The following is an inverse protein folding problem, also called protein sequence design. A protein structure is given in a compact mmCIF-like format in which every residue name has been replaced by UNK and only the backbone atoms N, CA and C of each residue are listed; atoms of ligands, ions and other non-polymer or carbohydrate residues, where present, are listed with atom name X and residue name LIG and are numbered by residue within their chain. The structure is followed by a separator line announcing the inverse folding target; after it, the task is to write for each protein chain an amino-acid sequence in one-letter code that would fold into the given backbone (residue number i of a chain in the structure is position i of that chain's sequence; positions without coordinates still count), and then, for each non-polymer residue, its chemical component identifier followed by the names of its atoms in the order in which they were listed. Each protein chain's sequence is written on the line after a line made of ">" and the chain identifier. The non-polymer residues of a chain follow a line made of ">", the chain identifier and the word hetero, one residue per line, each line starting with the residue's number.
data_IF_719656583939
#
_entry.id   IF_719656583939
#
_cell.length_a   1.000
_cell.length_b   1.000
_cell.length_c   1.000
_cell.angle_alpha   90.00
_cell.angle_beta   90.00
_cell.angle_gamma   90.00
#
_symmetry.space_group_name_H-M   'P 1'
#
loop_
_entity.id
_entity.type
_entity.pdbx_description
1 polymer ?
#
# COMPACT_ATOMS: atom_id res chain seq x y z
N UNK A 1 -16.34 14.95 -10.47
CA UNK A 1 -17.11 13.86 -9.28
C UNK A 1 -15.97 12.87 -9.64
N UNK A 2 -15.48 12.58 -8.55
CA UNK A 2 -14.11 11.27 -8.57
C UNK A 2 -15.10 10.29 -8.21
N UNK A 3 -14.88 8.95 -8.80
CA UNK A 3 -15.31 7.64 -9.34
C UNK A 3 -14.52 6.71 -8.69
N UNK A 4 -14.92 6.04 -7.53
CA UNK A 4 -14.03 4.62 -6.66
C UNK A 4 -14.83 3.36 -6.60
N UNK A 5 -14.40 2.72 -7.37
CA UNK A 5 -14.90 1.36 -6.97
C UNK A 5 -14.28 0.88 -5.69
N UNK A 6 -15.28 0.20 -4.63
CA UNK A 6 -14.17 -0.57 -3.28
C UNK A 6 -14.83 -1.79 -3.71
N UNK A 7 -14.17 -2.74 -3.47
CA UNK A 7 -14.35 -3.90 -2.98
C UNK A 7 -14.96 -4.16 -1.54
N UNK A 8 -16.30 -4.59 -1.34
CA UNK A 8 -16.66 -4.37 -0.51
C UNK A 8 -16.97 -5.64 0.53
N UNK A 9 -16.32 -6.75 -0.38
CA UNK A 9 -16.34 -7.91 0.38
C UNK A 9 -14.83 -8.75 0.74
N UNK A 10 -13.50 -7.95 0.33
CA UNK A 10 -12.29 -8.01 0.68
C UNK A 10 -12.23 -7.85 2.10
N UNK A 11 -11.17 -8.47 2.49
CA UNK A 11 -10.09 -8.37 3.90
C UNK A 11 -11.01 -9.37 5.14
N UNK A 12 -9.88 -9.28 5.91
CA UNK A 12 -10.26 -10.41 7.42
C UNK A 12 -11.54 -10.04 8.20
N UNK A 13 -11.63 -8.23 8.21
CA UNK A 13 -12.95 -8.08 8.76
C UNK A 13 -13.95 -7.46 7.81
N UNK A 14 -14.37 -8.01 6.58
CA UNK A 14 -15.11 -8.13 5.06
C UNK A 14 -15.79 -6.91 5.43
N UNK A 15 -16.70 -7.11 5.02
CA UNK A 15 -17.74 -6.14 4.68
C UNK A 15 -18.82 -5.09 5.65
N UNK A 16 -18.02 -5.40 7.07
CA UNK A 16 -18.63 -5.04 8.43
C UNK A 16 -17.92 -3.14 8.38
N UNK A 17 -16.53 -3.78 8.05
CA UNK A 17 -15.67 -2.66 8.34
C UNK A 17 -15.63 -1.64 7.33
N UNK A 18 -15.86 -2.29 6.11
CA UNK A 18 -15.69 -1.58 4.78
C UNK A 18 -17.24 -0.67 4.92
N UNK A 19 -18.15 -1.21 5.11
CA UNK A 19 -19.26 -0.59 5.60
C UNK A 19 -19.13 0.88 6.35
N UNK A 20 -18.57 0.35 7.37
CA UNK A 20 -18.13 1.86 8.55
C UNK A 20 -17.16 2.40 7.65
N UNK A 21 -16.69 2.24 6.83
CA UNK A 21 -15.59 3.34 6.40
C UNK A 21 -16.49 4.31 5.42
N UNK A 22 -17.40 3.51 4.52
CA UNK A 22 -18.14 4.47 3.32
C UNK A 22 -19.14 4.92 4.11
N UNK A 23 -19.95 4.89 4.98
CA UNK A 23 -20.87 5.78 5.87
C UNK A 23 -19.91 7.00 6.06
N UNK A 24 -18.29 6.58 7.17
CA UNK A 24 -18.05 7.94 7.37
C UNK A 24 -17.30 9.12 6.25
N UNK A 25 -16.92 8.22 5.21
CA UNK A 25 -16.79 9.10 4.06
C UNK A 25 -17.77 9.52 3.26
N UNK A 26 -18.92 9.43 3.37
CA UNK A 26 -20.17 9.72 2.66
C UNK A 26 -20.55 10.95 3.73
N UNK A 27 -19.98 11.26 4.89
CA UNK A 27 -20.63 12.72 5.64
C UNK A 27 -19.26 13.94 5.46
N UNK A 28 -18.09 13.64 5.03
CA UNK A 28 -17.35 14.25 4.77
C UNK A 28 -17.01 14.80 3.14
N UNK A 29 -16.86 13.95 2.11
CA UNK A 29 -16.60 14.46 0.50
C UNK A 29 -17.61 14.10 -0.06
N UNK A 30 -18.33 15.30 -1.08
CA UNK A 30 -19.01 15.34 -1.35
C UNK A 30 -18.79 15.29 -3.03
N UNK A 31 -18.11 15.30 -3.30
CA UNK A 31 -17.15 15.11 -4.58
C UNK A 31 -16.66 13.33 -5.32
N UNK A 32 -17.11 13.11 -4.28
CA UNK A 32 -16.69 11.63 -4.72
C UNK A 32 -18.03 10.21 -4.91
N UNK A 33 -18.19 9.69 -5.87
CA UNK A 33 -19.27 8.60 -6.20
C UNK A 33 -18.58 7.25 -5.93
N UNK A 34 -19.51 6.51 -5.02
CA UNK A 34 -18.71 4.99 -4.93
C UNK A 34 -19.55 4.31 -5.66
N UNK A 35 -18.61 3.16 -6.12
CA UNK A 35 -19.09 2.24 -6.62
C UNK A 35 -19.17 0.64 -5.61
N UNK A 36 -20.18 0.12 -5.20
CA UNK A 36 -20.03 -0.79 -3.87
C UNK A 36 -19.92 -1.87 -4.39
N UNK A 37 -18.96 -2.91 -4.98
CA UNK A 37 -19.12 -3.99 -5.49
C UNK A 37 -19.00 -5.30 -3.94
N UNK A 38 -20.02 -5.41 -4.63
CA UNK A 38 -20.56 -7.13 -3.64
C UNK A 38 -21.81 -7.20 -2.93
N UNK A 39 -22.57 -7.80 -1.92
CA UNK A 39 -23.91 -8.85 -1.87
C UNK A 39 -24.41 -7.51 -1.75
N UNK A 40 -25.39 -6.83 -2.53
CA UNK A 40 -26.73 -6.07 -2.75
C UNK A 40 -27.69 -5.96 -1.23
N UNK A 41 -27.94 -7.58 -1.18
CA UNK A 41 -28.63 -7.52 -0.29
C UNK A 41 -28.09 -7.05 1.59
N UNK A 42 -26.74 -7.17 1.58
CA UNK A 42 -25.82 -6.74 2.77
C UNK A 42 -25.54 -5.15 3.03
N UNK A 43 -25.47 -4.75 1.49
CA UNK A 43 -25.39 -3.33 1.10
C UNK A 43 -26.56 -2.50 0.91
N UNK A 44 -27.82 -2.94 1.50
CA UNK A 44 -29.13 -2.25 1.35
C UNK A 44 -29.18 -1.14 2.12
N UNK A 45 -28.13 -0.38 3.14
CA UNK A 45 -28.53 1.20 3.53
C UNK A 45 -27.62 1.79 2.89
N UNK A 46 -27.16 1.49 1.19
CA UNK A 46 -26.50 2.43 0.61
C UNK A 46 -27.63 2.57 -0.73
N UNK A 47 -28.81 1.79 -1.60
CA UNK A 47 -29.04 1.54 -2.31
C UNK A 47 -29.72 2.79 -2.52
N UNK A 48 -30.33 3.60 -1.87
CA UNK A 48 -31.02 5.30 -2.46
C UNK A 48 -29.72 5.96 -1.92
N UNK A 49 -28.68 5.91 -1.47
CA UNK A 49 -27.99 7.18 -1.02
C UNK A 49 -27.30 7.58 -2.87
N UNK A 50 -27.41 9.03 -3.06
CA UNK A 50 -26.87 9.35 -4.22
C UNK A 50 -25.84 9.55 -4.41
N UNK A 51 -24.77 9.39 -3.54
CA UNK A 51 -23.13 9.24 -3.95
C UNK A 51 -23.06 7.53 -4.06
N UNK A 52 -23.55 6.46 -3.96
CA UNK A 52 -23.52 5.20 -3.80
C UNK A 52 -24.11 4.72 -5.02
N UNK A 53 -23.26 3.24 -5.62
CA UNK A 53 -23.77 3.02 -6.80
C UNK A 53 -23.29 1.22 -6.55
N UNK A 54 -24.30 0.95 -6.12
CA UNK A 54 -24.24 -1.22 -5.91
C UNK A 54 -23.60 -1.59 -7.22
N UNK A 55 -22.88 -2.70 -7.77
CA UNK A 55 -22.59 -3.63 -8.06
C UNK A 55 -22.54 -5.35 -7.58
N UNK A 56 -23.60 -5.46 -7.86
CA UNK A 56 -23.92 -6.75 -7.50
C UNK A 56 -23.52 -7.90 -7.56
N UNK A 57 -22.58 -8.48 -6.63
CA UNK A 57 -22.11 -10.20 -6.48
C UNK A 57 -22.32 -11.06 -5.18
N UNK A 58 -22.20 -12.15 -5.10
CA UNK A 58 -22.45 -12.45 -4.22
C UNK A 58 -21.17 -13.23 -3.92
N UNK A 59 -20.08 -13.20 -4.94
CA UNK A 59 -18.98 -14.26 -4.86
C UNK A 59 -17.60 -13.12 -4.82
N UNK A 60 -16.71 -13.89 -3.85
CA UNK A 60 -15.24 -13.11 -3.40
C UNK A 60 -14.47 -13.91 -3.18
N UNK A 61 -13.17 -13.25 -2.82
CA UNK A 61 -11.83 -13.79 -3.06
C UNK A 61 -11.46 -14.41 -1.47
N UNK A 62 -11.78 -15.45 -0.91
CA UNK A 62 -10.75 -15.80 0.41
C UNK A 62 -9.51 -15.54 0.43
N UNK A 63 -8.96 -14.89 1.88
CA UNK A 63 -7.93 -14.30 2.28
C UNK A 63 -6.70 -15.38 2.16
N UNK A 64 -6.60 -16.50 2.02
CA UNK A 64 -6.31 -17.86 2.19
C UNK A 64 -6.37 -18.04 0.31
N UNK A 65 -6.44 -17.52 -0.37
CA UNK A 65 -6.31 -18.10 -1.78
C UNK A 65 -5.13 -18.11 -2.49
N UNK A 66 -4.22 -19.88 -2.58
CA UNK A 66 -3.63 -19.77 -3.15
C UNK A 66 -3.16 -19.90 -4.44
N UNK A 67 -4.00 -20.01 -5.42
CA UNK A 67 -4.01 -19.82 -7.08
C UNK A 67 -5.16 -18.55 -7.21
N UNK A 68 -4.56 -17.00 -7.44
CA UNK A 68 -5.77 -15.91 -7.71
C UNK A 68 -5.95 -16.41 -9.09
N UNK A 69 -5.00 -16.99 -10.12
CA UNK A 69 -5.36 -17.25 -11.40
C UNK A 69 -6.67 -18.58 -11.75
N UNK A 70 -6.59 -19.51 -11.01
CA UNK A 70 -7.46 -20.57 -11.24
C UNK A 70 -8.83 -19.98 -10.91
N UNK A 71 -8.97 -19.05 -9.78
CA UNK A 71 -10.15 -18.44 -8.87
C UNK A 71 -10.33 -17.31 -9.91
N UNK A 72 -10.13 -16.65 -10.60
CA UNK A 72 -10.15 -15.73 -11.51
C UNK A 72 -10.84 -16.26 -12.71
N UNK A 73 -10.20 -17.48 -13.87
CA UNK A 73 -10.56 -18.52 -14.66
C UNK A 73 -11.81 -19.44 -13.78
N UNK A 74 -11.95 -19.90 -12.94
CA UNK A 74 -13.77 -20.58 -12.71
C UNK A 74 -14.69 -19.57 -12.30
N UNK A 75 -14.61 -18.30 -11.40
CA UNK A 75 -15.31 -17.19 -11.21
C UNK A 75 -15.11 -15.96 -11.23
N UNK A 76 -14.79 -15.23 -12.21
CA UNK A 76 -14.80 -13.79 -12.95
C UNK A 76 -15.41 -12.90 -12.08
N UNK A 77 -16.56 -13.51 -11.56
CA UNK A 77 -17.32 -12.37 -10.95
C UNK A 77 -17.11 -12.04 -9.31
N UNK A 78 -15.98 -12.41 -8.89
CA UNK A 78 -15.40 -11.68 -7.66
C UNK A 78 -15.32 -10.52 -7.68
N UNK A 79 -15.96 -10.21 -6.32
CA UNK A 79 -15.79 -8.78 -6.00
C UNK A 79 -14.65 -7.97 -6.44
N UNK A 80 -13.56 -8.36 -6.47
CA UNK A 80 -12.36 -7.40 -6.87
C UNK A 80 -11.84 -7.76 -7.81
N UNK A 81 -12.43 -8.59 -8.62
CA UNK A 81 -12.36 -8.37 -10.51
C UNK A 81 -13.33 -8.04 -11.25
N UNK A 82 -14.81 -7.71 -10.48
CA UNK A 82 -15.85 -6.59 -11.15
C UNK A 82 -14.95 -5.31 -10.65
N UNK A 83 -14.88 -5.07 -9.80
CA UNK A 83 -14.02 -3.62 -9.34
C UNK A 83 -13.13 -2.90 -10.26
N UNK A 84 -11.84 -4.03 -10.64
CA UNK A 84 -11.38 -3.93 -11.60
C UNK A 84 -11.35 -4.02 -12.86
N UNK A 85 -12.45 -4.55 -13.30
CA UNK A 85 -13.17 -4.80 -14.37
C UNK A 85 -13.84 -3.07 -14.58
N UNK A 86 -14.22 -2.78 -13.43
CA UNK A 86 -14.69 -1.30 -14.19
C UNK A 86 -13.79 -0.44 -14.29
N UNK A 87 -12.55 -0.39 -13.53
CA UNK A 87 -11.35 0.49 -14.00
C UNK A 87 -11.10 0.01 -15.16
N UNK A 88 -10.50 -1.07 -15.50
CA UNK A 88 -10.69 -1.16 -16.93
C UNK A 88 -11.24 -0.78 -18.07
N UNK A 89 -12.28 -0.48 -17.68
CA UNK A 89 -13.88 0.21 -18.50
C UNK A 89 -13.88 1.85 -18.57
N UNK A 90 -12.83 2.28 -17.50
CA UNK A 90 -12.83 4.27 -17.26
C UNK A 90 -14.57 4.24 -16.76
N UNK A 91 -14.60 3.10 -16.57
CA UNK A 91 -16.43 3.42 -15.41
C UNK A 91 -15.80 3.91 -14.19
N UNK A 92 -14.67 3.83 -13.70
CA UNK A 92 -14.67 4.75 -12.26
C UNK A 92 -12.74 5.16 -12.60
N UNK A 93 -12.28 5.62 -11.74
CA UNK A 93 -10.92 6.24 -11.62
C UNK A 93 -10.03 5.56 -10.67
N UNK A 94 -10.54 4.95 -9.91
CA UNK A 94 -9.87 4.37 -8.81
C UNK A 94 -10.44 3.19 -8.20
N UNK A 95 -9.42 2.05 -7.48
CA UNK A 95 -10.51 0.84 -6.88
C UNK A 95 -9.48 0.69 -5.90
N UNK A 96 -9.78 0.37 -4.79
CA UNK A 96 -10.00 0.23 -3.44
C UNK A 96 -10.13 -1.69 -3.05
N UNK A 97 -9.47 -2.39 -2.45
CA UNK A 97 -9.62 -3.60 -2.34
C UNK A 97 -8.76 -4.05 -1.03
N UNK A 98 -9.38 -4.52 -0.13
CA UNK A 98 -9.01 -5.18 1.45
C UNK A 98 -7.95 -6.59 1.29
N UNK A 99 -8.77 -6.96 -0.16
CA UNK A 99 -8.39 -8.17 -0.50
C UNK A 99 -7.25 -9.09 -0.51
N UNK A 100 -6.88 -10.39 -0.45
CA UNK A 100 -5.41 -11.10 -0.80
C UNK A 100 -4.60 -10.07 -1.82
N UNK A 101 -3.21 -9.58 -1.11
CA UNK A 101 -2.52 -8.79 -1.97
C UNK A 101 -2.04 -9.53 -3.02
N UNK A 102 -2.15 -11.03 -3.53
CA UNK A 102 -1.22 -11.49 -4.63
C UNK A 102 -2.22 -11.81 -5.72
N UNK A 103 -3.91 -11.67 -5.06
CA UNK A 103 -5.12 -11.39 -5.63
C UNK A 103 -5.22 -10.24 -6.37
N UNK A 104 -4.99 -9.00 -5.44
CA UNK A 104 -4.85 -7.59 -5.99
C UNK A 104 -3.62 -7.40 -7.09
N UNK A 105 -3.05 -7.74 -6.79
CA UNK A 105 -1.42 -7.45 -8.17
C UNK A 105 -2.00 -8.44 -8.98
N UNK A 106 -2.26 -9.40 -9.27
CA UNK A 106 -2.58 -10.48 -10.37
C UNK A 106 -4.07 -9.80 -11.38
N UNK A 107 -4.73 -9.54 -10.34
CA UNK A 107 -5.88 -8.59 -11.21
C UNK A 107 -5.63 -7.59 -11.67
N UNK A 108 -4.32 -6.61 -10.84
CA UNK A 108 -4.36 -5.35 -11.61
C UNK A 108 -3.24 -5.72 -12.87
N UNK A 109 -2.56 -6.51 -12.91
CA UNK A 109 -1.91 -7.35 -13.97
C UNK A 109 -2.61 -7.65 -15.07
N UNK A 110 -3.34 -8.57 -14.56
CA UNK A 110 -4.00 -9.04 -16.05
C UNK A 110 -5.76 -8.36 -16.55
N UNK A 111 -6.16 -7.36 -15.54
CA UNK A 111 -7.34 -7.15 -16.08
C UNK A 111 -6.97 -5.58 -16.39
N UNK A 112 -6.50 -4.77 -15.65
CA UNK A 112 -6.15 -3.28 -15.82
C UNK A 112 -4.97 -3.18 -16.51
N UNK A 113 -4.13 -4.24 -16.51
CA UNK A 113 -2.89 -3.63 -17.95
C UNK A 113 -1.85 -3.07 -17.07
N UNK A 114 -0.43 -3.42 -17.47
CA UNK A 114 0.67 -2.27 -17.48
C UNK A 114 0.70 -0.87 -18.13
N UNK A 115 1.39 -0.16 -17.36
CA UNK A 115 1.93 0.90 -18.36
C UNK A 115 2.89 0.58 -19.03
N UNK A 116 3.40 1.59 -20.49
CA UNK A 116 3.97 1.14 -21.24
C UNK A 116 5.39 0.88 -20.75
N UNK A 117 6.29 -0.07 -21.00
CA UNK A 117 7.80 -0.14 -20.72
C UNK A 117 7.53 -0.43 -19.39
N UNK A 118 6.74 -0.52 -18.60
CA UNK A 118 7.03 -1.15 -17.06
C UNK A 118 6.29 -2.56 -17.46
N UNK A 119 7.75 -3.13 -16.61
CA UNK A 119 8.07 -5.09 -16.70
C UNK A 119 6.93 -5.69 -15.75
N UNK A 120 7.14 -5.38 -14.21
CA UNK A 120 6.63 -5.53 -13.22
C UNK A 120 5.91 -4.84 -12.61
N UNK A 121 5.07 -4.93 -11.82
CA UNK A 121 4.87 -3.93 -11.12
C UNK A 121 4.92 -4.03 -9.96
N UNK A 122 4.51 -3.31 -9.05
CA UNK A 122 5.63 -2.83 -7.68
C UNK A 122 4.10 -2.12 -6.32
N UNK A 123 4.64 -3.21 -5.41
CA UNK A 123 3.52 -2.23 -3.93
C UNK A 123 4.16 -1.43 -3.45
N UNK A 124 4.14 -0.19 -3.60
CA UNK A 124 4.05 0.96 -2.94
C UNK A 124 3.60 1.38 -1.43
N UNK A 125 4.61 1.60 -0.85
CA UNK A 125 3.90 1.79 0.87
C UNK A 125 4.99 3.73 1.19
N UNK A 126 4.29 4.59 1.21
CA UNK A 126 5.03 5.75 1.39
C UNK A 126 4.82 5.60 3.13
N UNK A 127 5.79 6.59 3.66
CA UNK A 127 6.17 6.46 5.10
C UNK A 127 6.52 7.79 5.32
N UNK A 128 7.05 8.28 6.67
CA UNK A 128 7.15 9.48 7.32
C UNK A 128 8.53 9.09 8.00
N UNK A 129 9.76 9.55 7.90
CA UNK A 129 11.28 9.82 8.81
C UNK A 129 10.98 10.33 9.78
N UNK A 130 11.44 10.30 10.76
CA UNK A 130 11.52 10.72 12.08
C UNK A 130 11.48 12.58 12.18
N UNK A 131 11.91 13.47 11.33
CA UNK A 131 11.84 14.70 10.61
C UNK A 131 10.39 15.05 10.04
N UNK A 132 9.91 13.97 9.76
CA UNK A 132 8.37 13.95 8.90
C UNK A 132 8.31 14.47 7.10
N UNK A 133 9.33 14.15 6.95
CA UNK A 133 9.81 13.72 4.82
C UNK A 133 9.59 11.97 4.72
N UNK A 134 8.58 12.54 3.71
CA UNK A 134 8.26 11.36 3.26
C UNK A 134 8.73 10.44 1.86
N UNK A 135 8.59 9.63 2.27
CA UNK A 135 9.39 8.51 1.27
C UNK A 135 8.26 7.45 1.28
N UNK A 136 9.08 6.91 -0.18
CA UNK A 136 8.60 5.71 -0.63
C UNK A 136 9.47 4.30 -0.53
N UNK A 137 8.67 3.17 0.07
CA UNK A 137 9.74 1.68 -0.18
C UNK A 137 8.84 1.14 -1.02
N UNK A 138 9.58 0.59 -2.14
CA UNK A 138 9.19 -0.27 -2.96
C UNK A 138 10.02 -1.16 -3.54
N UNK A 139 9.68 -2.60 -3.84
CA UNK A 139 8.67 -3.18 -3.90
C UNK A 139 8.29 -3.74 -2.39
N UNK A 140 6.94 -3.51 -2.29
CA UNK A 140 6.66 -4.48 -0.99
C UNK A 140 5.72 -5.47 -0.84
N UNK A 141 5.95 -6.36 -1.60
CA UNK A 141 5.26 -7.85 -1.94
C UNK A 141 4.34 -8.18 -3.02
N UNK A 142 4.26 -6.84 -4.07
CA UNK A 142 3.98 -7.14 -4.94
C UNK A 142 4.58 -8.44 -6.17
N UNK A 143 6.23 -8.69 -6.16
CA UNK A 143 6.50 -9.48 -6.89
C UNK A 143 7.62 -10.09 -6.22
N UNK A 144 7.84 -11.51 -6.19
CA UNK A 144 9.17 -11.33 -5.41
C UNK A 144 10.14 -11.86 -6.04
N UNK A 145 10.11 -12.19 -7.55
CA UNK A 145 11.62 -12.47 -8.01
C UNK A 145 11.74 -11.23 -9.28
N UNK A 146 12.64 -11.22 -9.45
CA UNK A 146 12.41 -9.13 -10.39
C UNK A 146 13.72 -9.72 -11.02
N UNK A 147 14.08 -8.81 -12.15
CA UNK A 147 15.32 -9.02 -12.33
C UNK A 147 15.99 -7.31 -12.23
N UNK A 148 17.96 -7.04 -12.00
CA UNK A 148 18.12 -5.86 -11.80
C UNK A 148 17.45 -5.08 -12.35
N UNK A 149 16.91 -4.79 -14.07
CA UNK A 149 16.25 -3.94 -14.75
C UNK A 149 15.05 -3.49 -13.93
N UNK A 150 14.36 -4.23 -13.67
CA UNK A 150 12.61 -3.91 -12.68
C UNK A 150 13.54 -2.55 -11.92
N UNK A 151 14.22 -2.91 -11.06
CA UNK A 151 14.82 -1.66 -10.00
C UNK A 151 15.00 -0.21 -10.48
N UNK A 152 15.46 -0.67 -11.82
CA UNK A 152 15.48 0.70 -12.78
C UNK A 152 13.69 1.02 -13.07
N UNK A 153 13.15 0.54 -13.42
CA UNK A 153 11.42 0.73 -13.79
C UNK A 153 10.59 1.60 -12.49
N UNK A 154 11.13 0.15 -11.33
CA UNK A 154 10.57 1.13 -9.77
C UNK A 154 10.92 2.05 -9.35
N UNK A 155 12.42 2.34 -9.27
CA UNK A 155 12.74 3.73 -9.41
C UNK A 155 12.24 5.05 -10.22
N UNK A 156 11.96 4.97 -11.22
CA UNK A 156 11.39 5.68 -12.34
C UNK A 156 9.77 6.28 -11.98
N UNK A 157 8.82 4.89 -11.78
CA UNK A 157 7.68 4.79 -11.44
C UNK A 157 7.32 5.55 -9.63
N UNK A 158 8.43 5.72 -8.58
CA UNK A 158 8.35 5.49 -7.22
C UNK A 158 9.12 7.07 -6.93
N UNK A 159 9.98 7.26 -7.96
CA UNK A 159 10.31 8.73 -8.42
C UNK A 159 8.87 9.69 -8.97
N UNK A 160 8.11 9.52 -9.94
CA UNK A 160 6.73 10.02 -10.20
C UNK A 160 5.76 10.09 -9.31
N UNK A 161 5.65 8.97 -8.79
CA UNK A 161 4.63 9.01 -7.66
C UNK A 161 4.89 9.46 -6.57
N UNK A 162 5.93 9.86 -6.08
CA UNK A 162 6.64 10.76 -5.22
C UNK A 162 6.48 12.20 -5.30
N UNK A 163 6.93 12.40 -6.32
CA UNK A 163 6.47 13.99 -6.61
C UNK A 163 5.11 14.24 -7.10
N UNK A 164 4.32 13.71 -6.71
CA UNK A 164 2.76 13.57 -7.37
C UNK A 164 2.43 13.87 -5.60
N UNK A 165 2.68 12.66 -4.62
CA UNK A 165 2.75 12.63 -3.30
C UNK A 165 2.80 13.72 -2.48
N UNK A 166 3.66 14.14 -3.13
CA UNK A 166 4.40 16.17 -2.69
C UNK A 166 3.65 17.14 -3.19
N UNK A 167 3.70 16.77 -4.05
CA UNK A 167 2.36 18.09 -5.39
C UNK A 167 3.76 18.70 -5.61
N UNK A 168 4.99 18.45 -5.50
CA UNK A 168 6.11 19.14 -6.02
C UNK A 168 6.77 18.39 -7.31
N UNK A 169 6.41 18.94 -8.41
CA UNK A 169 7.03 18.07 -9.84
C UNK A 169 8.80 18.91 -9.84
N UNK A 170 8.96 19.76 -9.01
CA UNK A 170 10.63 20.50 -9.50
C UNK A 170 11.30 19.69 -8.45
N UNK A 171 10.40 18.69 -7.66
CA UNK A 171 11.50 18.05 -6.54
C UNK A 171 12.38 17.24 -7.37
N UNK A 172 13.45 16.84 -6.67
CA UNK A 172 14.79 15.53 -7.36
C UNK A 172 14.47 14.82 -6.40
N UNK A 173 13.54 13.91 -6.43
CA UNK A 173 14.53 12.63 -5.70
C UNK A 173 15.41 11.84 -5.43
N UNK A 174 16.22 11.83 -4.51
CA UNK A 174 17.03 10.29 -4.39
C UNK A 174 16.64 9.28 -4.28
N UNK A 175 17.19 8.09 -5.08
CA UNK A 175 16.72 6.65 -5.46
C UNK A 175 18.16 6.16 -4.54
N UNK A 176 17.54 5.16 -3.73
CA UNK A 176 18.46 4.35 -2.51
C UNK A 176 18.12 2.57 -2.77
N UNK A 177 18.76 2.21 -3.26
CA UNK A 177 19.07 0.72 -3.26
C UNK A 177 19.03 -0.12 -1.66
N UNK A 178 18.33 -0.95 -1.22
CA UNK A 178 17.88 -1.30 -0.22
C UNK A 178 19.56 -2.94 0.14
N UNK A 179 20.08 -2.54 0.91
CA UNK A 179 20.95 -3.61 0.56
C UNK A 179 21.42 -4.30 2.10
N UNK A 180 22.37 -4.59 2.40
CA UNK A 180 22.95 -5.17 4.13
C UNK A 180 23.87 -4.06 4.48
N UNK A 181 24.37 -3.52 3.41
CA UNK A 181 25.44 -2.15 3.62
C UNK A 181 25.42 -1.50 2.94
N UNK A 182 26.02 -0.63 3.21
CA UNK A 182 26.28 0.73 2.22
C UNK A 182 26.76 0.89 1.50
N UNK A 183 28.11 -0.08 1.18
CA UNK A 183 29.44 0.20 0.60
C UNK A 183 29.06 -0.66 -0.88
N UNK A 184 29.62 -0.48 -1.87
CA UNK A 184 28.91 -0.73 -3.38
C UNK A 184 28.76 -2.31 -3.36
N UNK A 185 30.06 -3.04 -3.28
CA UNK A 185 30.10 -4.41 -3.23
C UNK A 185 29.18 -4.94 -1.93
N UNK A 186 28.84 -4.77 -1.42
CA UNK A 186 27.58 -5.48 -0.56
C UNK A 186 26.13 -6.31 -1.32
N UNK A 187 25.47 -7.10 -0.32
CA UNK A 187 24.47 -7.36 -1.43
C UNK A 187 24.95 -9.11 -1.95
N UNK A 188 23.50 -9.47 -2.56
CA UNK A 188 24.11 -10.71 -3.63
C UNK A 188 24.48 -10.29 -4.77
N UNK A 189 24.86 -11.30 -5.92
CA UNK A 189 25.02 -10.41 -7.30
C UNK A 189 23.68 -9.74 -7.66
N UNK A 190 22.35 -9.31 -7.25
CA UNK A 190 21.55 -9.11 -7.34
C UNK A 190 21.44 -7.60 -7.14
N UNK A 191 21.54 -7.06 -6.42
CA UNK A 191 21.98 -5.85 -5.64
C UNK A 191 22.96 -5.50 -6.27
N UNK A 192 24.30 -6.15 -6.40
CA UNK A 192 25.22 -5.20 -6.98
C UNK A 192 24.97 -5.35 -7.98
N UNK A 193 24.51 -5.79 -9.12
CA UNK A 193 24.27 -5.55 -10.52
C UNK A 193 23.09 -4.67 -10.68
N UNK A 194 22.59 -4.67 -9.58
CA UNK A 194 21.24 -3.00 -9.37
C UNK A 194 22.09 -2.43 -9.64
N UNK A 195 22.86 -1.54 -8.33
CA UNK A 195 23.41 -0.93 -8.18
C UNK A 195 24.29 -0.17 -9.38
N UNK A 196 25.14 -0.65 -9.98
CA UNK A 196 25.59 -0.55 -11.55
C UNK A 196 24.86 0.01 -12.43
N UNK A 197 23.77 -0.90 -12.43
CA UNK A 197 22.22 -0.47 -13.50
C UNK A 197 21.78 0.99 -12.99
N UNK A 198 21.57 1.16 -11.46
CA UNK A 198 20.68 2.15 -11.04
C UNK A 198 21.87 3.65 -11.10
N UNK A 199 23.34 3.53 -11.07
CA UNK A 199 24.26 4.65 -11.49
C UNK A 199 24.62 5.17 -12.32
N UNK A 200 24.47 4.32 -13.66
CA UNK A 200 24.20 4.50 -14.98
C UNK A 200 22.67 5.30 -15.51
N UNK A 201 21.50 4.96 -14.81
CA UNK A 201 20.77 6.00 -15.05
C UNK A 201 21.06 7.26 -14.77
N UNK A 202 20.76 8.42 -15.75
CA UNK A 202 20.66 9.52 -15.60
C UNK A 202 19.12 10.55 -15.31
N UNK A 203 17.80 9.11 -15.09
CA UNK A 203 16.70 9.56 -15.32
C UNK A 203 16.45 10.43 -13.64
N UNK A 204 16.97 10.19 -12.58
CA UNK A 204 17.09 10.43 -11.43
C UNK A 204 18.51 10.51 -10.99
N UNK A 205 18.34 10.93 -9.45
CA UNK A 205 19.87 10.81 -8.42
C UNK A 205 19.72 9.61 -7.96
N UNK A 206 21.10 8.67 -7.87
CA UNK A 206 20.78 7.57 -7.18
C UNK A 206 21.76 7.87 -6.39
N UNK A 207 21.24 7.35 -4.95
CA UNK A 207 21.84 7.61 -3.43
C UNK A 207 23.28 6.61 -2.89
N UNK A 208 22.73 5.15 -3.62
CA UNK A 208 23.71 4.30 -3.43
C UNK A 208 22.58 3.21 -2.67
N UNK A 209 23.58 2.50 -1.59
CA UNK A 209 22.56 1.53 -0.82
C UNK A 209 22.66 1.92 0.24
N UNK A 210 21.34 1.04 0.84
CA UNK A 210 20.39 2.30 1.88
C UNK A 210 20.35 0.56 3.30
N UNK A 211 20.50 0.73 4.47
CA UNK A 211 20.26 -0.29 4.88
C UNK A 211 19.02 -0.33 5.66
N UNK A 212 18.20 -1.26 5.97
CA UNK A 212 17.04 -0.98 6.44
C UNK A 212 17.08 -0.64 7.66
N UNK A 213 17.64 -0.39 8.45
CA UNK A 213 18.38 0.05 10.28
C UNK A 213 17.79 1.83 9.66
N UNK A 214 17.94 2.20 8.58
CA UNK A 214 18.62 3.92 8.32
C UNK A 214 16.81 4.23 7.43
N UNK A 215 16.22 3.17 7.53
CA UNK A 215 14.46 3.80 6.84
C UNK A 215 13.84 4.82 7.09
N UNK A 216 13.93 5.48 8.36
CA UNK A 216 13.39 6.03 8.95
C UNK A 216 14.32 7.74 9.52
N UNK A 217 16.12 7.53 8.79
CA UNK A 217 16.55 9.02 9.00
C UNK A 217 16.64 9.15 7.24
N UNK A 218 16.91 10.72 7.08
CA UNK A 218 17.18 11.46 6.18
C UNK A 218 18.51 10.61 4.88
N UNK A 219 17.95 9.80 4.26
CA UNK A 219 18.45 9.62 3.56
C UNK A 219 18.26 9.70 1.83
N UNK A 220 17.90 8.43 0.66
CA UNK A 220 17.17 8.42 -0.35
C UNK A 220 15.76 8.79 0.11
N UNK A 221 14.96 8.99 -0.67
CA UNK A 221 13.91 9.39 -0.65
C UNK A 221 12.71 8.38 -1.08
N UNK A 222 13.31 7.36 -2.64
CA UNK A 222 12.73 6.70 -2.84
C UNK A 222 13.61 5.28 -2.50
N UNK A 223 13.25 4.28 -1.90
CA UNK A 223 13.95 3.52 -1.78
C UNK A 223 13.37 2.05 -2.66
N UNK A 224 14.55 1.49 -3.23
CA UNK A 224 13.88 0.11 -3.77
C UNK A 224 14.15 -1.40 -3.64
N UNK A 225 13.54 -2.01 -3.84
CA UNK A 225 14.03 -3.54 -3.75
C UNK A 225 13.07 -4.65 -4.38
N UNK A 226 13.84 -5.58 -3.92
CA UNK A 226 12.59 -7.17 -4.24
C UNK A 226 11.60 -7.06 -3.70
N UNK A 227 10.44 -7.65 -3.88
CA UNK A 227 9.66 -7.72 -3.65
C UNK A 227 9.14 -8.99 -2.16
N UNK A 228 10.03 -9.60 -1.89
CA UNK A 228 10.52 -10.39 -0.83
C UNK A 228 10.86 -9.69 -0.04
N UNK A 229 12.30 -9.33 -0.97
CA UNK A 229 12.67 -8.25 1.04
C UNK A 229 12.25 -7.26 1.52
N UNK A 230 11.48 -6.43 1.06
CA UNK A 230 10.46 -5.50 0.76
C UNK A 230 9.52 -5.49 1.63
N UNK A 231 8.57 -6.81 1.69
CA UNK A 231 7.85 -7.53 2.70
C UNK A 231 8.33 -7.95 3.61
N UNK A 232 8.96 -8.50 3.63
CA UNK A 232 10.47 -8.73 5.14
C UNK A 232 10.31 -8.15 6.08
N UNK A 233 11.25 -6.43 5.45
CA UNK A 233 11.05 -5.34 5.92
C UNK A 233 9.80 -4.87 6.51
N UNK A 234 8.62 -4.74 5.89
CA UNK A 234 7.44 -4.15 5.97
C UNK A 234 6.88 -5.01 7.53
N UNK A 235 7.17 -6.33 7.39
CA UNK A 235 6.48 -7.35 8.26
C UNK A 235 7.48 -7.61 9.34
N UNK A 236 8.55 -7.36 9.54
CA UNK A 236 9.40 -6.47 10.65
C UNK A 236 9.38 -5.59 11.16
N UNK A 237 9.13 -4.38 10.59
CA UNK A 237 8.40 -3.32 11.07
C UNK A 237 7.44 -3.10 11.97
N UNK A 238 6.31 -3.85 11.04
CA UNK A 238 5.34 -4.05 11.87
C UNK A 238 4.75 -4.87 13.24
N UNK A 239 5.72 -6.45 13.21
CA UNK A 239 6.25 -7.12 14.30
C UNK A 239 6.82 -6.56 15.46
N UNK A 240 7.63 -5.75 15.18
CA UNK A 240 8.32 -4.72 16.37
C UNK A 240 7.56 -3.67 16.70
N UNK A 241 7.15 -2.99 16.15
CA UNK A 241 5.40 -1.83 16.40
C UNK A 241 4.99 -2.55 17.00
N UNK A 242 4.48 -3.89 16.94
CA UNK A 242 3.54 -4.33 18.26
C UNK A 242 3.94 -5.18 19.09
N UNK A 243 5.19 -5.29 19.50
CA UNK A 243 5.92 -5.73 20.31
C UNK A 243 6.22 -4.85 21.01
N UNK A 244 6.92 -3.97 20.37
CA UNK A 244 7.05 -2.80 21.56
C UNK A 244 5.57 -1.94 22.02
N UNK A 245 4.45 -2.26 21.60
CA UNK A 245 2.96 -1.77 22.00
C UNK A 245 2.58 -2.49 23.14
N UNK A 246 3.03 -4.17 22.90
CA UNK A 246 2.87 -4.46 24.25
C UNK A 246 2.92 -4.59 25.33
N UNK A 247 4.25 -5.03 25.35
CA UNK A 247 5.60 -4.79 26.50
C UNK A 247 5.29 -3.26 27.33
N UNK A 248 5.13 -2.16 26.02
CA UNK A 248 4.83 -0.80 26.96
C UNK A 248 3.20 -0.59 27.52
N UNK A 249 2.03 -1.14 27.14
CA UNK A 249 1.32 -1.42 28.08
C UNK A 249 1.19 -2.69 29.09
N UNK A 250 2.26 -3.70 28.98
CA UNK A 250 2.36 -4.55 30.37
C UNK A 250 3.60 -3.55 31.73
N UNK A 251 4.41 -2.75 30.96
CA UNK A 251 4.94 -2.09 31.87
C UNK A 251 3.94 -0.82 32.88
N UNK A 252 3.01 -0.38 32.19
CA UNK A 252 1.88 0.44 32.82
C UNK A 252 1.17 -0.14 33.73
N UNK A 253 0.99 -1.81 33.38
CA UNK A 253 -0.14 -2.41 34.46
C UNK A 253 0.11 -2.35 35.64
N UNK A 254 0.96 -1.91 36.67
CA UNK A 254 1.36 -2.38 37.74
C UNK A 254 1.72 -1.16 38.65
N UNK A 255 1.58 -0.02 38.08
CA UNK A 255 1.83 1.30 39.23
C UNK A 255 0.32 2.45 38.67
N UNK A 256 -0.17 2.61 39.46
CA UNK A 256 -0.98 4.08 39.31
C UNK A 256 -0.18 5.21 38.88
N UNK A 257 0.82 5.49 39.26
CA UNK A 257 2.07 6.92 38.81
C UNK A 257 2.29 7.01 37.43
N UNK A 258 2.68 5.27 36.82
CA UNK A 258 2.54 5.76 35.62
C UNK A 258 1.53 5.29 34.69
N UNK A 259 0.22 4.96 35.42
CA UNK A 259 -1.18 5.35 34.18
C UNK A 259 -1.40 6.46 34.45
N UNK A 260 -0.71 7.58 35.33
CA UNK A 260 -1.28 8.96 35.18
C UNK A 260 -0.11 9.41 33.96
N UNK A 261 1.06 9.14 34.57
CA UNK A 261 2.40 9.30 33.46
C UNK A 261 1.77 9.51 32.08
N UNK A 262 1.42 8.25 31.85
CA UNK A 262 1.12 8.08 30.96
C UNK A 262 -0.12 8.53 30.07
N UNK A 263 -0.98 9.25 30.62
CA UNK A 263 -2.28 9.75 30.17
C UNK A 263 -1.84 11.28 29.77
N UNK A 264 -0.74 11.94 30.85
CA UNK A 264 -0.20 12.94 30.46
C UNK A 264 0.34 12.73 28.94
N UNK A 265 1.38 12.33 28.84
CA UNK A 265 2.20 11.63 27.77
C UNK A 265 1.57 11.04 26.40
N UNK A 266 -0.04 10.45 26.47
CA UNK A 266 -0.60 9.65 25.85
C UNK A 266 -0.58 10.16 24.12
N UNK A 267 -0.50 11.33 24.28
CA UNK A 267 -0.83 12.64 23.05
C UNK A 267 -0.05 12.48 22.11
N UNK A 268 1.21 12.94 22.59
CA UNK A 268 2.60 12.69 22.42
C UNK A 268 3.28 11.50 21.88
N UNK A 269 3.04 10.14 22.68
CA UNK A 269 3.41 8.52 22.06
C UNK A 269 2.58 8.73 20.83
N UNK A 270 1.54 8.47 20.80
CA UNK A 270 0.15 8.29 19.81
C UNK A 270 0.86 8.94 18.40
N UNK A 271 1.53 10.46 18.64
CA UNK A 271 1.85 11.02 17.64
C UNK A 271 3.21 10.15 17.50
N UNK A 272 4.24 10.15 18.19
CA UNK A 272 5.45 9.65 17.64
C UNK A 272 4.82 8.36 16.64
N UNK A 273 4.42 7.33 17.40
CA UNK A 273 4.26 6.37 16.95
C UNK A 273 3.55 6.13 15.43
N UNK A 274 2.74 7.08 15.73
CA UNK A 274 2.03 7.28 14.27
C UNK A 274 2.69 8.05 13.16
N UNK A 275 3.99 8.51 13.19
CA UNK A 275 5.19 8.55 11.98
C UNK A 275 5.99 8.00 11.84
N UNK A 276 5.91 6.95 12.79
CA UNK A 276 6.59 5.67 12.01
C UNK A 276 5.84 4.56 11.47
N UNK A 277 4.59 4.74 11.84
CA UNK A 277 3.71 3.59 10.91
C UNK A 277 3.33 4.23 9.80
N UNK A 278 2.91 3.47 8.67
CA UNK A 278 3.07 3.65 7.35
C UNK A 278 1.13 4.54 7.09
N UNK A 279 0.40 4.06 8.50
CA UNK A 279 -1.17 4.01 9.00
C UNK A 279 -1.87 5.06 8.34
N UNK A 280 -0.88 6.37 7.91
CA UNK A 280 -1.23 7.75 7.42
C UNK A 280 -1.68 7.84 6.39
N UNK A 281 -1.14 6.62 5.72
CA UNK A 281 -1.89 6.62 4.19
C UNK A 281 -2.62 5.49 3.82
N UNK A 282 -3.38 4.97 4.70
CA UNK A 282 -4.93 3.90 4.35
C UNK A 282 -4.16 3.14 3.65
N UNK A 283 -3.19 2.74 2.85
CA UNK A 283 -2.95 1.76 2.04
C UNK A 283 -1.62 2.16 1.75
N UNK A 284 -1.19 0.73 0.72
CA UNK A 284 -0.27 0.32 -0.59
C UNK A 284 -1.39 0.60 -1.54
N UNK A 285 -0.27 1.75 -3.08
CA UNK A 285 -0.54 1.64 -3.95
C UNK A 285 -0.08 1.11 -4.87
N UNK A 286 -0.65 0.22 -6.12
CA UNK A 286 -0.28 -0.88 -6.80
C UNK A 286 0.52 -0.02 -8.01
N UNK A 287 1.88 0.45 -8.31
CA UNK A 287 2.85 1.61 -9.09
C UNK A 287 2.70 0.45 -10.46
N UNK A 288 2.93 0.88 -11.36
CA UNK A 288 2.92 0.06 -12.79
C UNK A 288 1.94 0.11 -13.56
N UNK A 289 0.49 0.34 -12.73
CA UNK A 289 -0.38 -0.14 -13.90
C UNK A 289 -1.17 0.76 -14.21
N UNK A 290 -2.10 0.71 -15.14
CA UNK A 290 -2.63 1.75 -16.04
C UNK A 290 -3.80 2.49 -15.57
N UNK A 291 -4.31 2.18 -14.38
CA UNK A 291 -4.97 2.68 -13.12
C UNK A 291 -5.03 2.60 -12.10
N UNK A 292 -5.30 3.58 -11.21
CA UNK A 292 -5.06 3.81 -10.06
C UNK A 292 -5.89 2.45 -8.99
N UNK A 293 -4.97 1.76 -8.41
CA UNK A 293 -5.23 0.54 -7.54
C UNK A 293 -4.47 0.64 -6.10
N UNK A 294 -5.44 0.79 -5.02
CA UNK A 294 -4.97 0.94 -3.98
C UNK A 294 -5.58 -0.43 -2.75
N UNK A 295 -4.46 -1.00 -2.22
CA UNK A 295 -4.37 -2.17 -1.69
C UNK A 295 -4.52 -1.63 0.01
N UNK A 296 -5.65 -1.81 0.35
CA UNK A 296 -5.72 -1.54 1.87
C UNK A 296 -5.36 -2.82 2.93
N UNK A 297 -4.75 -3.01 3.77
CA UNK A 297 -4.37 -3.63 4.47
C UNK A 297 -5.86 -4.88 4.67
N UNK A 298 -4.70 -5.94 4.99
CA UNK A 298 -6.27 -7.34 5.36
C UNK A 298 -7.07 -6.77 6.65
N UNK A 299 -6.67 -6.45 7.53
CA UNK A 299 -7.02 -6.68 8.65
C UNK A 299 -7.37 -4.96 9.41
N UNK A 300 -7.29 -3.98 8.15
CA UNK A 300 -7.84 -2.64 8.43
C UNK A 300 -9.02 -2.64 8.74
N UNK A 301 -9.45 -1.62 10.19
CA UNK A 301 -10.63 -1.02 10.62
C UNK A 301 -10.95 -0.18 9.48
N UNK A 302 -12.31 0.23 9.70
CA UNK A 302 -12.66 1.37 9.23
C UNK A 302 -11.98 2.73 8.96
N UNK A 303 -11.06 3.14 10.24
CA UNK A 303 -10.38 4.31 10.03
C UNK A 303 -9.49 4.07 9.41
N UNK A 304 -8.84 3.23 9.32
CA UNK A 304 -8.06 3.09 8.00
C UNK A 304 -7.72 2.64 6.48
N UNK A 305 -8.84 2.38 6.54
CA UNK A 305 -9.65 2.07 5.17
C UNK A 305 -10.54 3.82 4.36
N UNK A 306 -10.98 4.09 5.39
CA UNK A 306 -11.18 6.04 4.99
C UNK A 306 -9.84 6.92 4.78
#
# INVERSE_FOLDING_TARGET
>A
MIKIAVDMMGGDLGILENKKAIKALLGENTDIEFFLVGDESRLGEFVNHPQCKIIHTDKYLDMGVEDPFAEFRKTPEHSLFKALTLLKNNQVDAVVSAGPTQAVVFGSHLIVGRLPKVRRLALAIPFNTVDGTKKILLDCGATAEISPKDLVDFSQIGVTYLKQLIGNNSFVPQVGLISIGSEKGKGREFERSAYDLLKETHEFNFYGNVEPKELFFKNADVLVTDGFSGNLILKSMEGALLGFKENFKKELKYFLLKKLAFLILRKSIKRAVKKLTANDTGGALILGTKGVVVKAHGAAKHKELK
#
